data_IF_352110077236
#
_entry.id   IF_352110077236
#
_cell.length_a   1.000
_cell.length_b   1.000
_cell.length_c   1.000
_cell.angle_alpha   90.00
_cell.angle_beta   90.00
_cell.angle_gamma   90.00
#
_symmetry.space_group_name_H-M   'P 1'
#
loop_
_entity.id
_entity.type
_entity.pdbx_description
1 polymer ?
#
# COMPACT_ATOMS: atom_id res chain seq x y z
N UNK A 1 6.22 2.63 -4.98
CA UNK A 1 6.77 1.71 -6.28
C UNK A 1 8.44 2.48 -5.81
N UNK A 2 9.34 1.83 -5.08
CA UNK A 2 10.69 2.43 -4.76
C UNK A 2 11.42 3.28 -5.83
N UNK A 3 11.05 2.52 -7.23
CA UNK A 3 11.80 3.44 -8.56
C UNK A 3 11.54 4.74 -8.50
N UNK A 4 10.89 5.49 -7.69
CA UNK A 4 10.67 6.67 -7.84
C UNK A 4 11.58 7.70 -7.01
N UNK A 5 12.16 6.99 -5.77
CA UNK A 5 12.78 7.55 -4.88
C UNK A 5 14.64 7.49 -5.27
N UNK A 6 14.94 6.14 -5.78
CA UNK A 6 16.26 5.43 -5.91
C UNK A 6 16.64 5.18 -7.70
N UNK A 7 15.43 5.98 -8.65
CA UNK A 7 15.55 5.77 -9.76
C UNK A 7 16.33 4.55 -10.16
N UNK A 8 16.35 3.69 -9.87
CA UNK A 8 16.24 2.23 -10.15
C UNK A 8 15.26 1.46 -10.14
N UNK A 9 13.78 1.39 -11.12
CA UNK A 9 13.13 0.75 -11.61
C UNK A 9 13.06 -0.47 -11.55
N UNK A 10 12.80 -1.68 -10.32
CA UNK A 10 12.69 -2.98 -11.05
C UNK A 10 11.44 -3.47 -11.40
N UNK A 11 10.83 -3.82 -12.32
CA UNK A 11 9.44 -4.17 -12.19
C UNK A 11 8.68 -4.89 -11.27
N UNK A 12 7.83 -4.00 -10.36
CA UNK A 12 6.83 -4.54 -8.99
C UNK A 12 5.85 -5.82 -9.90
N UNK A 13 5.91 -6.76 -9.36
CA UNK A 13 4.83 -7.68 -9.72
C UNK A 13 3.48 -8.11 -8.97
N UNK A 14 3.10 -6.75 -8.05
CA UNK A 14 2.23 -6.16 -7.48
C UNK A 14 2.20 -4.69 -7.03
N UNK A 15 0.90 -4.55 -6.79
CA UNK A 15 0.75 -2.88 -6.19
C UNK A 15 0.61 -2.86 -5.19
N UNK A 16 1.33 -2.17 -3.98
CA UNK A 16 0.80 -1.53 -2.50
C UNK A 16 -0.20 -0.65 -2.61
N UNK A 17 -0.88 -0.57 -1.83
CA UNK A 17 -1.77 0.55 -1.59
C UNK A 17 -1.99 0.73 0.00
N UNK A 18 -1.73 1.76 0.51
CA UNK A 18 -1.31 2.11 1.99
C UNK A 18 -3.20 2.93 2.11
N UNK A 19 -3.93 2.82 2.69
CA UNK A 19 -4.98 3.05 3.01
C UNK A 19 -5.04 3.93 4.27
N UNK A 20 -4.92 5.40 4.01
CA UNK A 20 -4.92 6.16 5.40
C UNK A 20 -5.88 6.17 6.39
N UNK A 21 -7.17 4.81 7.00
CA UNK A 21 -7.86 4.82 7.41
C UNK A 21 -7.67 4.23 8.86
N UNK A 22 -8.51 3.74 9.43
CA UNK A 22 -7.99 3.07 11.13
C UNK A 22 -8.22 1.47 10.82
N UNK A 23 -7.83 0.91 11.26
CA UNK A 23 -8.07 -0.58 11.47
C UNK A 23 -9.37 -1.26 11.81
N UNK A 24 -10.39 -0.14 12.07
CA UNK A 24 -11.62 -0.52 12.95
C UNK A 24 -12.63 -0.21 11.62
N UNK A 25 -11.88 0.81 10.27
CA UNK A 25 -12.77 1.10 9.35
C UNK A 25 -12.62 0.25 7.84
N UNK A 26 -11.74 -1.08 8.34
CA UNK A 26 -11.53 -1.85 7.18
C UNK A 26 -12.84 -1.99 6.18
N UNK A 27 -13.79 -2.35 6.75
CA UNK A 27 -15.27 -2.74 5.76
C UNK A 27 -15.63 -1.28 4.57
N UNK A 28 -15.11 -0.30 5.52
CA UNK A 28 -15.18 1.26 4.58
C UNK A 28 -14.57 1.06 3.08
N UNK A 29 -13.40 0.69 3.99
CA UNK A 29 -11.79 0.52 3.02
C UNK A 29 -12.65 -0.44 2.06
N UNK A 30 -12.89 -1.56 2.07
CA UNK A 30 -13.08 -2.97 0.78
C UNK A 30 -14.35 -2.42 0.12
N UNK A 31 -15.40 -1.25 0.27
CA UNK A 31 -16.85 -0.61 0.20
C UNK A 31 -16.31 0.38 -0.97
N UNK A 32 -15.01 0.78 -0.78
CA UNK A 32 -14.81 2.02 -1.36
C UNK A 32 -13.30 1.34 -2.94
N UNK A 33 -12.79 0.15 -2.61
CA UNK A 33 -12.32 -0.41 -3.95
C UNK A 33 -13.35 -0.27 -5.56
N UNK A 34 -12.54 -0.21 -6.32
CA UNK A 34 -13.52 -0.54 -7.50
C UNK A 34 -14.46 -1.74 -7.91
N UNK A 35 -15.42 -2.32 -8.43
CA UNK A 35 -16.46 -3.29 -8.35
C UNK A 35 -15.50 -4.62 -9.03
N UNK A 36 -14.51 -4.14 -9.87
CA UNK A 36 -13.49 -5.19 -10.36
C UNK A 36 -12.96 -5.63 -9.68
N UNK A 37 -12.41 -5.34 -8.20
CA UNK A 37 -11.52 -5.90 -7.40
C UNK A 37 -12.09 -6.92 -6.79
N UNK A 38 -11.95 -8.17 -6.75
CA UNK A 38 -12.11 -9.05 -6.17
C UNK A 38 -11.95 -9.74 -4.65
N UNK A 39 -12.45 -9.68 -4.15
CA UNK A 39 -11.84 -9.42 -2.34
C UNK A 39 -12.89 -10.88 -2.27
N UNK A 40 -12.37 -12.11 -1.82
CA UNK A 40 -12.69 -13.00 -1.29
C UNK A 40 -13.21 -13.39 0.38
N UNK A 41 -13.91 -13.82 0.58
CA UNK A 41 -14.58 -14.25 2.18
C UNK A 41 -13.52 -14.44 3.13
N UNK A 42 -12.91 -15.48 2.73
CA UNK A 42 -11.33 -15.74 3.62
C UNK A 42 -10.36 -14.64 3.39
N UNK A 43 -10.34 -13.68 2.80
CA UNK A 43 -9.47 -12.01 2.72
C UNK A 43 -10.13 -10.90 3.26
N UNK A 44 -11.73 -11.10 3.33
CA UNK A 44 -12.38 -10.17 4.38
C UNK A 44 -11.62 -10.51 5.93
N UNK A 45 -11.51 -11.18 5.87
CA UNK A 45 -11.34 -12.28 7.51
C UNK A 45 -10.22 -11.62 7.76
N UNK A 46 -9.17 -12.04 7.02
CA UNK A 46 -7.23 -12.10 7.06
C UNK A 46 -7.95 -9.89 7.18
N UNK A 47 -8.29 -9.53 6.29
CA UNK A 47 -8.19 -8.27 6.46
C UNK A 47 -8.67 -7.83 8.02
N UNK A 48 -9.90 -7.74 8.17
CA UNK A 48 -9.70 -7.96 9.55
C UNK A 48 -9.18 -8.40 11.02
N UNK A 49 -8.25 -8.68 10.34
CA UNK A 49 -7.03 -9.73 11.33
C UNK A 49 -5.90 -9.44 11.57
N UNK A 50 -5.60 -8.70 10.57
CA UNK A 50 -3.96 -8.30 9.94
C UNK A 50 -3.63 -7.58 9.60
N UNK A 51 -4.86 -6.45 9.41
CA UNK A 51 -4.84 -4.99 8.48
C UNK A 51 -4.26 -5.32 7.64
N UNK A 52 -3.86 -5.94 7.14
CA UNK A 52 -3.59 -6.15 5.56
C UNK A 52 -4.13 -7.17 4.68
N UNK A 53 -4.54 -7.32 3.11
CA UNK A 53 -4.65 -8.72 2.58
C UNK A 53 -4.55 -8.30 1.07
N UNK A 54 -3.88 -9.41 0.78
CA UNK A 54 -3.54 -9.43 -1.14
C UNK A 54 -5.24 -9.75 -1.29
N UNK A 55 -5.57 -8.68 -2.66
CA UNK A 55 -6.53 -8.85 -3.39
C UNK A 55 -6.14 -8.97 -4.78
N UNK A 56 -7.00 -9.50 -5.70
CA UNK A 56 -7.51 -9.78 -7.17
C UNK A 56 -7.78 -8.42 -7.83
N UNK A 57 -7.19 -7.62 -8.60
CA UNK A 57 -7.59 -6.69 -9.87
C UNK A 57 -7.00 -7.24 -10.99
N UNK A 58 -7.44 -8.17 -11.96
CA UNK A 58 -7.00 -8.60 -13.07
C UNK A 58 -5.50 -9.40 -12.49
N UNK A 59 -4.36 -8.53 -13.29
CA UNK A 59 -3.02 -9.14 -13.05
C UNK A 59 -2.55 -7.79 -13.66
N UNK A 60 -1.62 -6.98 -12.45
CA UNK A 60 -1.25 -7.51 -11.18
C UNK A 60 -2.08 -7.67 -9.86
N UNK A 61 -1.38 -8.71 -8.86
CA UNK A 61 -2.17 -8.53 -7.61
C UNK A 61 -2.27 -6.98 -6.87
N UNK A 62 -3.28 -6.45 -6.02
CA UNK A 62 -3.36 -5.41 -4.86
C UNK A 62 -2.65 -5.82 -3.41
N UNK A 63 -1.85 -5.39 -3.06
CA UNK A 63 -1.62 -5.25 -1.79
C UNK A 63 -2.34 -4.23 -0.70
N UNK A 64 -3.19 -4.66 0.15
CA UNK A 64 -3.82 -3.29 0.55
C UNK A 64 -3.13 -3.41 2.50
N UNK A 65 -3.16 -2.58 2.42
CA UNK A 65 -2.71 -1.47 4.05
C UNK A 65 -3.15 -0.58 4.89
N UNK A 66 -4.06 -0.86 5.61
CA UNK A 66 -4.50 -0.11 6.90
C UNK A 66 -3.67 0.83 8.04
N UNK A 67 -3.97 1.23 8.49
CA UNK A 67 -3.16 2.57 9.34
C UNK A 67 -3.24 1.31 10.76
N UNK A 68 -1.73 0.54 11.13
CA UNK A 68 -2.06 -0.58 11.99
C UNK A 68 -1.29 0.56 13.26
N UNK A 69 -0.19 1.02 12.71
CA UNK A 69 0.38 2.23 14.12
C UNK A 69 0.43 3.40 13.76
N UNK A 70 0.90 4.62 14.77
CA UNK A 70 0.69 5.50 14.81
C UNK A 70 1.92 6.92 13.60
N UNK A 71 2.55 5.60 13.60
CA UNK A 71 3.47 6.21 12.35
C UNK A 71 2.35 6.66 10.88
N UNK A 72 1.64 6.03 10.71
CA UNK A 72 0.21 6.44 9.76
C UNK A 72 0.16 7.49 10.14
N UNK A 73 -0.85 8.17 11.39
CA UNK A 73 -0.73 9.38 11.07
C UNK A 73 -0.41 10.80 10.72
N UNK A 74 0.74 10.74 10.47
CA UNK A 74 1.55 11.52 9.80
C UNK A 74 1.61 12.01 7.67
N UNK A 75 1.31 10.18 7.34
CA UNK A 75 1.72 10.23 6.21
C UNK A 75 0.42 11.21 5.40
N UNK A 76 -0.51 11.24 5.76
CA UNK A 76 -1.56 11.85 4.67
C UNK A 76 -0.94 13.53 4.48
N UNK A 77 0.16 14.23 5.62
CA UNK A 77 0.69 15.25 5.33
C UNK A 77 2.11 15.32 4.94
N UNK A 78 2.84 14.09 4.47
CA UNK A 78 3.76 13.98 3.72
C UNK A 78 3.60 12.99 1.93
N UNK A 79 2.46 12.79 1.86
CA UNK A 79 1.71 12.78 0.69
C UNK A 79 2.63 13.23 -0.41
N UNK A 80 2.90 12.80 -1.44
CA UNK A 80 3.78 13.42 -2.71
C UNK A 80 2.76 13.37 -4.13
N UNK A 81 2.13 14.24 -4.33
CA UNK A 81 1.45 14.00 -5.58
C UNK A 81 2.06 13.71 -6.89
N UNK A 82 2.45 13.05 -7.07
CA UNK A 82 3.15 12.43 -8.67
C UNK A 82 1.91 12.53 -10.15
N UNK A 83 2.49 12.34 -10.65
CA UNK A 83 1.83 12.35 -12.52
C UNK A 83 2.61 10.81 -12.86
N UNK A 84 1.33 10.24 -12.90
CA UNK A 84 1.27 8.68 -13.23
C UNK A 84 -0.21 8.72 -14.32
N UNK A 85 0.58 8.07 -15.47
CA UNK A 85 -0.38 7.26 -16.50
C UNK A 85 -1.51 8.66 -16.82
N UNK A 86 -0.73 10.13 -16.56
CA UNK A 86 -1.60 11.67 -17.09
C UNK A 86 -2.32 11.48 -15.72
N UNK A 87 -2.35 10.92 -14.76
CA UNK A 87 -3.13 11.27 -13.92
C UNK A 87 -2.72 11.55 -12.76
N UNK A 88 -3.31 13.09 -11.53
CA UNK A 88 -2.19 13.03 -10.78
C UNK A 88 -2.89 12.13 -9.27
N UNK A 89 -2.02 11.74 -8.90
CA UNK A 89 -2.06 10.47 -7.48
C UNK A 89 -1.04 10.73 -6.72
N UNK A 90 -1.75 10.24 -5.24
CA UNK A 90 -1.30 10.59 -4.12
C UNK A 90 -0.07 9.54 -4.03
N UNK A 91 1.45 9.51 -3.67
CA UNK A 91 2.28 8.61 -3.61
C UNK A 91 3.07 8.52 -1.57
N UNK A 92 3.53 7.80 -1.29
CA UNK A 92 4.34 7.96 -0.17
C UNK A 92 5.55 8.32 -0.02
N UNK A 93 5.50 9.81 0.53
CA UNK A 93 7.33 10.13 0.60
C UNK A 93 8.24 9.22 0.71
N UNK A 94 9.56 9.34 0.35
CA UNK A 94 10.79 8.46 0.28
C UNK A 94 11.21 8.15 1.71
N UNK A 95 11.00 8.91 2.76
CA UNK A 95 11.03 8.69 3.81
C UNK A 95 9.76 7.85 4.65
N UNK A 96 8.88 7.56 4.27
CA UNK A 96 7.98 6.32 4.54
C UNK A 96 7.99 5.58 4.09
N UNK A 97 8.50 5.86 2.66
CA UNK A 97 9.01 4.48 1.91
C UNK A 97 9.82 3.36 2.76
N UNK A 98 11.32 4.40 3.14
CA UNK A 98 12.12 3.36 4.13
C UNK A 98 12.00 3.18 5.53
N UNK A 99 10.88 4.05 6.13
CA UNK A 99 10.69 3.62 7.54
C UNK A 99 9.40 1.78 6.75
N UNK A 100 9.11 1.79 6.15
CA UNK A 100 7.44 0.99 5.90
C UNK A 100 8.78 -0.11 5.28
N UNK A 101 9.56 -0.25 4.83
CA UNK A 101 10.39 -1.27 4.33
C UNK A 101 11.11 -1.91 5.67
N UNK A 102 11.71 -0.80 6.76
CA UNK A 102 12.37 -1.14 7.75
C UNK A 102 11.58 -1.81 8.75
N UNK A 103 10.05 -1.73 8.76
CA UNK A 103 9.13 -2.79 9.31
C UNK A 103 8.70 -3.68 8.67
N UNK A 104 8.89 -4.22 7.45
CA UNK A 104 8.75 -5.42 6.87
C UNK A 104 10.06 -6.19 6.81
N UNK A 105 10.97 -5.65 7.65
CA UNK A 105 12.19 -6.56 7.81
C UNK A 105 12.67 -8.01 7.31
N UNK A 106 12.18 -7.44 6.01
CA UNK A 106 12.37 -9.14 5.23
C UNK A 106 14.22 -8.53 4.22
N UNK A 107 14.99 -9.94 4.50
CA UNK A 107 16.51 -9.49 4.21
C UNK A 107 16.72 -9.12 2.69
N UNK A 108 15.86 -8.89 1.72
CA UNK A 108 15.44 -8.57 0.73
C UNK A 108 15.63 -6.54 0.40
N UNK A 109 15.18 -6.15 1.75
CA UNK A 109 14.39 -5.11 1.30
C UNK A 109 15.79 -4.07 1.70
N UNK A 110 16.90 -4.71 2.73
CA UNK A 110 18.25 -3.76 2.71
C UNK A 110 19.24 -3.49 1.60
N UNK A 111 18.82 -4.04 -0.07
CA UNK A 111 19.33 -3.68 -0.87
C UNK A 111 18.77 -2.33 -1.24
N UNK A 112 17.60 -2.15 -1.00
CA UNK A 112 16.93 -0.87 -1.55
C UNK A 112 16.97 0.45 -0.68
N UNK A 113 17.30 0.80 0.18
CA UNK A 113 18.13 1.69 1.28
C UNK A 113 19.15 1.65 0.90
#
# INVERSE_FOLDING_TARGET
MLAWCTQRARGTIDIDVNLLVSTDDWQRALDALAADVKVKREGRKIFKRDDQVRVWWDNPPLDLFLNSTEFHSGIEKRVRWETFGGKSLPFLSCFDLAVFKAFFNRTKDWADL
#
